data_IF_236162093993
#
_entry.id   IF_236162093993
#
_cell.length_a   1.000
_cell.length_b   1.000
_cell.length_c   1.000
_cell.angle_alpha   90.00
_cell.angle_beta   90.00
_cell.angle_gamma   90.00
#
_symmetry.space_group_name_H-M   'P 1'
#
loop_
_entity.id
_entity.type
_entity.pdbx_description
1 polymer ?
#
# COMPACT_ATOMS: atom_id res chain seq x y z
N UNK A 1 1.38 32.72 12.87
CA UNK A 1 0.58 31.69 12.56
C UNK A 1 0.32 31.49 11.14
N UNK A 2 1.34 30.12 11.18
CA UNK A 2 1.56 29.61 9.22
C UNK A 2 1.01 28.66 9.13
N UNK A 3 -0.48 28.25 8.73
CA UNK A 3 -0.94 26.89 8.06
C UNK A 3 -0.51 26.28 6.94
N UNK A 4 0.67 25.23 7.39
CA UNK A 4 1.40 24.69 6.30
C UNK A 4 0.14 24.27 5.32
N UNK A 5 0.12 24.31 4.32
CA UNK A 5 -0.65 24.35 3.29
C UNK A 5 -0.51 21.86 2.89
N UNK A 6 -1.22 21.17 2.99
CA UNK A 6 -1.16 20.01 2.95
C UNK A 6 -1.45 19.50 1.63
N UNK A 7 -1.92 20.54 0.29
CA UNK A 7 -2.54 20.23 -0.84
C UNK A 7 -1.45 19.72 -1.34
N UNK A 8 -0.17 20.00 -2.09
CA UNK A 8 1.28 19.88 -2.48
C UNK A 8 1.11 18.25 -3.22
N UNK A 9 0.67 17.33 -2.41
CA UNK A 9 1.53 15.89 -3.15
C UNK A 9 -0.50 15.29 -3.55
N UNK A 10 -1.75 16.21 -3.79
CA UNK A 10 -2.94 15.62 -4.24
C UNK A 10 -2.60 16.19 -5.84
N UNK A 11 -1.99 17.51 -5.93
CA UNK A 11 -2.34 18.05 -7.32
C UNK A 11 -1.24 17.38 -8.61
N UNK A 12 -0.60 16.32 -7.84
CA UNK A 12 0.23 15.48 -9.13
C UNK A 12 -0.37 14.58 -10.10
N UNK A 13 -1.78 13.95 -9.42
CA UNK A 13 -3.12 13.47 -10.10
C UNK A 13 -3.77 14.10 -10.96
N UNK A 14 -3.72 14.98 -11.13
CA UNK A 14 -5.07 15.90 -11.79
C UNK A 14 -4.23 16.06 -12.99
N UNK A 15 -4.60 15.24 -13.57
CA UNK A 15 -4.21 15.10 -15.22
C UNK A 15 -5.45 14.76 -16.23
N UNK A 16 -5.98 16.01 -16.68
CA UNK A 16 -7.07 15.99 -17.37
C UNK A 16 -7.56 14.95 -18.63
N UNK A 17 -8.96 14.55 -17.83
CA UNK A 17 -9.68 13.84 -18.84
C UNK A 17 -10.55 14.41 -19.87
N UNK A 18 -10.22 14.30 -21.03
CA UNK A 18 -10.34 14.85 -22.09
C UNK A 18 -10.52 13.59 -23.38
N UNK A 19 -11.50 12.92 -23.36
CA UNK A 19 -11.89 12.32 -24.51
C UNK A 19 -12.78 10.82 -24.37
N UNK A 20 -13.96 11.33 -24.65
CA UNK A 20 -15.17 10.14 -24.50
C UNK A 20 -15.44 9.39 -25.23
N UNK A 21 -14.83 7.61 -24.89
CA UNK A 21 -15.25 6.82 -25.06
C UNK A 21 -14.07 5.59 -25.35
N UNK A 22 -13.10 5.40 -24.05
CA UNK A 22 -12.26 4.55 -23.76
C UNK A 22 -12.67 4.35 -21.95
N UNK A 23 -12.58 3.02 -22.10
CA UNK A 23 -12.81 2.61 -20.71
C UNK A 23 -11.94 3.33 -19.78
N UNK A 24 -12.25 4.00 -18.99
CA UNK A 24 -11.69 5.15 -18.34
C UNK A 24 -10.33 4.45 -16.94
N UNK A 25 -9.31 4.06 -17.34
CA UNK A 25 -8.61 3.06 -16.28
C UNK A 25 -8.34 4.21 -15.21
N UNK A 26 -7.76 3.92 -14.24
CA UNK A 26 -7.58 5.19 -13.37
C UNK A 26 -6.06 4.27 -12.26
N UNK A 27 -5.04 5.15 -12.05
CA UNK A 27 -4.29 4.59 -11.20
C UNK A 27 -4.23 4.44 -9.86
N UNK A 28 -4.18 3.36 -9.10
CA UNK A 28 -4.40 3.73 -7.72
C UNK A 28 -2.96 2.57 -7.39
N UNK A 29 -2.34 3.06 -5.88
CA UNK A 29 -1.53 2.57 -4.85
C UNK A 29 -1.42 1.48 -4.06
N UNK A 30 -1.11 0.49 -3.72
CA UNK A 30 -1.48 -0.41 -3.12
C UNK A 30 -0.63 -0.67 -2.32
N UNK A 31 -0.60 -1.17 -0.77
CA UNK A 31 0.20 -2.03 0.08
C UNK A 31 0.02 -3.31 0.10
N UNK A 32 0.73 -4.37 0.08
CA UNK A 32 1.18 -5.61 0.59
C UNK A 32 1.70 -5.69 1.83
N UNK A 33 1.13 -6.13 2.93
CA UNK A 33 2.07 -6.72 4.51
C UNK A 33 1.60 -8.59 4.39
N UNK A 34 2.55 -9.27 5.18
CA UNK A 34 2.36 -10.64 5.53
C UNK A 34 3.43 -10.70 6.51
N UNK A 35 3.15 -11.56 7.88
CA UNK A 35 3.58 -11.21 9.12
C UNK A 35 3.43 -13.19 9.02
N UNK A 36 2.61 -13.90 8.70
CA UNK A 36 2.42 -14.96 9.28
C UNK A 36 2.68 -16.21 7.88
N UNK A 37 3.08 -17.52 8.18
CA UNK A 37 3.52 -18.73 6.86
C UNK A 37 3.95 -18.55 6.40
N UNK A 38 3.75 -19.18 5.24
CA UNK A 38 4.92 -18.74 3.78
C UNK A 38 4.36 -17.62 3.43
N UNK A 39 5.05 -15.47 4.33
CA UNK A 39 5.05 -14.75 3.74
C UNK A 39 5.34 -14.28 1.98
N UNK A 40 6.31 -14.42 1.35
CA UNK A 40 6.61 -14.41 -0.48
C UNK A 40 5.04 -15.26 -1.12
N UNK A 41 4.81 -16.21 -0.34
CA UNK A 41 3.47 -16.95 -1.38
C UNK A 41 2.21 -15.96 -1.40
N UNK A 42 2.48 -15.22 -0.01
CA UNK A 42 0.84 -14.80 -0.08
C UNK A 42 1.29 -13.16 -0.54
N UNK A 43 2.36 -12.67 -0.80
CA UNK A 43 2.56 -11.24 -1.48
C UNK A 43 2.56 -11.54 -2.89
N UNK A 44 3.24 -12.87 -3.22
CA UNK A 44 2.74 -13.12 -5.09
C UNK A 44 1.47 -13.71 -5.44
N UNK A 45 1.23 -14.24 -4.27
CA UNK A 45 -0.86 -14.03 -4.93
C UNK A 45 -1.66 -12.99 -4.76
N UNK A 46 -1.05 -11.96 -3.95
CA UNK A 46 -1.72 -10.62 -3.58
C UNK A 46 -1.65 -9.63 -5.44
N UNK A 47 0.19 -9.77 -5.25
CA UNK A 47 0.53 -9.49 -6.35
C UNK A 47 -0.24 -9.96 -8.16
N UNK A 48 -0.25 -11.66 -8.24
CA UNK A 48 -0.66 -11.86 -8.96
C UNK A 48 -2.08 -11.64 -9.42
N UNK A 49 -3.20 -11.24 -8.29
CA UNK A 49 -4.03 -11.06 -7.76
C UNK A 49 -4.45 -9.34 -8.86
N UNK A 50 -4.08 -8.92 -8.74
CA UNK A 50 -3.68 -7.60 -9.99
C UNK A 50 -3.29 -7.50 -11.30
N UNK A 51 -4.45 -7.64 -12.64
CA UNK A 51 -4.39 -7.77 -13.61
C UNK A 51 -3.24 -7.11 -14.68
N UNK A 52 -3.25 -5.68 -14.14
CA UNK A 52 -1.92 -4.34 -14.37
C UNK A 52 -1.05 -4.29 -13.85
N UNK A 53 -0.16 -4.57 -13.26
CA UNK A 53 0.60 -4.03 -12.46
C UNK A 53 1.61 -3.14 -13.21
N UNK A 54 1.95 -1.89 -12.73
CA UNK A 54 2.67 -0.74 -13.62
C UNK A 54 4.44 -1.28 -12.79
N UNK A 55 4.26 -1.09 -11.45
CA UNK A 55 5.58 -0.85 -10.79
C UNK A 55 5.42 -1.84 -10.05
N UNK A 56 6.72 -2.51 -9.50
CA UNK A 56 6.54 -3.05 -8.19
C UNK A 56 7.48 -2.29 -7.20
N UNK A 57 7.49 -2.28 -6.13
CA UNK A 57 8.89 -1.94 -5.28
C UNK A 57 9.52 -3.17 -4.68
N UNK A 58 10.36 -2.96 -4.15
CA UNK A 58 11.55 -4.03 -3.25
C UNK A 58 10.54 -4.72 -2.22
N UNK A 59 10.69 -5.68 -1.59
CA UNK A 59 10.58 -6.35 -0.59
C UNK A 59 11.37 -5.38 0.75
N UNK A 60 10.67 -5.45 1.58
CA UNK A 60 11.23 -5.03 3.16
C UNK A 60 10.77 -6.11 3.82
N UNK A 61 11.89 -6.31 5.32
CA UNK A 61 11.40 -6.99 6.58
C UNK A 61 11.66 -6.00 7.64
N UNK A 62 10.62 -6.08 8.23
CA UNK A 62 10.50 -4.85 9.08
C UNK A 62 9.61 -5.58 10.62
N UNK A 63 9.91 -5.35 11.48
CA UNK A 63 9.47 -5.83 13.06
C UNK A 63 8.52 -5.15 13.37
N UNK A 64 7.44 -5.92 13.67
CA UNK A 64 6.18 -5.43 14.35
C UNK A 64 6.17 -4.38 14.62
N UNK A 65 5.04 -3.64 14.58
CA UNK A 65 5.21 -2.10 15.16
C UNK A 65 3.20 -2.41 16.11
N UNK A 66 3.87 -2.55 17.50
CA UNK A 66 3.03 -3.21 18.55
C UNK A 66 2.27 -4.18 18.25
N UNK A 67 1.31 -4.79 19.43
CA UNK A 67 0.73 -5.53 18.93
C UNK A 67 1.77 -7.00 20.31
N UNK A 68 1.34 -7.98 20.16
CA UNK A 68 2.05 -9.46 20.62
C UNK A 68 3.22 -9.04 20.37
N UNK A 69 3.66 -9.81 21.83
CA UNK A 69 5.70 -9.46 21.67
C UNK A 69 6.21 -10.81 20.39
N UNK A 70 5.52 -11.76 20.30
CA UNK A 70 5.52 -13.18 19.75
C UNK A 70 5.38 -12.74 18.03
N UNK A 71 5.35 -11.92 17.82
CA UNK A 71 4.89 -11.66 16.04
C UNK A 71 6.64 -11.73 15.51
N UNK A 72 5.99 -12.90 14.14
CA UNK A 72 7.00 -12.70 12.97
C UNK A 72 7.50 -10.99 12.82
N UNK A 73 8.53 -11.01 11.74
CA UNK A 73 8.64 -9.55 11.05
C UNK A 73 7.74 -9.49 10.11
N UNK A 74 7.46 -8.85 9.69
CA UNK A 74 6.76 -8.58 8.62
C UNK A 74 7.52 -8.35 7.31
N UNK A 75 6.83 -8.67 6.09
CA UNK A 75 7.29 -8.36 4.52
C UNK A 75 6.54 -7.45 4.03
N UNK A 76 6.64 -6.21 3.81
CA UNK A 76 6.07 -5.37 2.85
C UNK A 76 6.97 -5.02 1.64
N UNK A 77 5.51 -4.80 0.85
CA UNK A 77 6.11 -4.25 -0.31
C UNK A 77 4.94 -2.87 -0.98
N UNK A 78 5.10 -2.27 -1.90
CA UNK A 78 4.21 -1.48 -2.53
C UNK A 78 4.30 -1.29 -4.49
N UNK A 79 2.93 -1.47 -4.76
CA UNK A 79 2.48 -1.68 -6.14
C UNK A 79 1.30 -0.63 -6.85
N UNK A 80 1.61 -0.01 -7.62
CA UNK A 80 0.80 0.73 -8.96
C UNK A 80 0.29 -0.44 -9.91
N UNK A 81 -1.09 0.01 -9.76
CA UNK A 81 -1.55 -0.88 -11.12
C UNK A 81 -2.42 0.30 -11.84
N UNK A 82 -2.88 -0.10 -12.76
CA UNK A 82 -4.20 0.07 -13.61
C UNK A 82 -5.46 -0.48 -13.59
N UNK A 83 -6.23 0.15 -13.12
CA UNK A 83 -7.68 -0.48 -12.96
C UNK A 83 -9.04 0.45 -13.34
N UNK A 84 -9.81 -0.55 -13.76
CA UNK A 84 -10.93 0.40 -14.04
C UNK A 84 -12.49 0.27 -13.09
N UNK A 85 -11.84 -0.38 -12.13
CA UNK A 85 -12.74 -0.65 -11.01
C UNK A 85 -13.03 0.81 -9.89
N UNK A 86 -13.63 1.39 -9.73
CA UNK A 86 -14.34 2.53 -9.07
C UNK A 86 -13.21 1.65 -7.44
N UNK A 87 -13.25 3.59 -6.75
CA UNK A 87 -12.72 3.03 -5.26
C UNK A 87 -13.08 1.98 -4.44
N UNK A 88 -14.38 1.76 -3.97
CA UNK A 88 -15.46 0.77 -3.69
C UNK A 88 -15.22 -0.26 -3.71
N UNK A 89 -14.61 -0.67 -5.77
CA UNK A 89 -15.03 -2.07 -5.88
C UNK A 89 -13.33 -2.32 -5.97
N UNK A 90 -12.71 -1.88 -6.07
CA UNK A 90 -11.11 -2.16 -5.84
C UNK A 90 -11.13 -2.14 -4.43
N UNK A 91 -11.57 -1.60 -3.32
CA UNK A 91 -11.76 -1.96 -1.59
C UNK A 91 -12.22 -3.75 -1.63
N UNK A 92 -13.64 -3.69 -1.96
CA UNK A 92 -13.61 -4.75 -2.59
C UNK A 92 -12.93 -6.51 -3.25
N UNK A 93 -12.12 -5.71 -3.75
CA UNK A 93 -11.45 -6.87 -4.54
C UNK A 93 -10.02 -6.95 -3.30
N UNK A 94 -9.28 -6.23 -2.88
CA UNK A 94 -8.46 -6.20 -1.62
C UNK A 94 -8.80 -6.79 -0.64
N UNK A 95 -9.80 -7.07 -0.11
CA UNK A 95 -10.81 -7.54 0.79
C UNK A 95 -11.10 -9.07 0.48
N UNK A 96 -11.44 -9.58 -0.78
CA UNK A 96 -11.31 -10.78 -1.10
C UNK A 96 -10.25 -11.60 -1.63
N UNK A 97 -8.98 -10.84 -1.77
CA UNK A 97 -7.37 -11.35 -1.92
C UNK A 97 -7.32 -11.30 -0.52
N UNK A 98 -7.45 -10.95 0.50
CA UNK A 98 -6.99 -11.15 1.92
C UNK A 98 -7.77 -11.87 2.65
N UNK A 99 -9.82 -12.51 1.97
CA UNK A 99 -9.81 -13.68 2.12
C UNK A 99 -9.22 -15.12 1.50
N UNK A 100 -9.01 -14.86 0.17
CA UNK A 100 -7.83 -15.59 -0.41
C UNK A 100 -6.90 -16.16 0.44
N UNK A 101 -6.64 -15.44 0.76
CA UNK A 101 -4.84 -15.64 1.88
C UNK A 101 -5.27 -16.09 3.03
N UNK A 102 -6.60 -16.85 3.49
CA UNK A 102 -7.21 -17.16 5.16
C UNK A 102 -7.04 -16.61 5.70
N UNK A 103 -7.40 -14.73 6.22
CA UNK A 103 -6.99 -14.40 6.41
C UNK A 103 -7.86 -14.44 7.74
N UNK A 104 -7.14 -15.15 9.14
CA UNK A 104 -7.62 -14.98 10.31
C UNK A 104 -7.76 -13.64 11.45
N UNK A 105 -8.50 -12.84 11.47
CA UNK A 105 -8.50 -11.76 11.86
C UNK A 105 -8.86 -12.26 13.86
N UNK A 106 -8.06 -12.70 14.47
CA UNK A 106 -8.01 -12.99 16.08
C UNK A 106 -8.03 -11.63 16.55
N UNK A 107 -7.21 -10.76 16.54
CA UNK A 107 -6.94 -9.43 17.29
C UNK A 107 -6.68 -8.36 17.04
N UNK A 108 -6.81 -6.93 17.12
CA UNK A 108 -6.35 -6.00 16.98
C UNK A 108 -5.16 -5.69 16.93
N UNK A 109 -4.38 -5.13 15.46
CA UNK A 109 -3.22 -4.85 15.56
C UNK A 109 -1.96 -6.56 15.81
N UNK A 110 -2.71 -7.72 15.45
CA UNK A 110 -2.42 -9.11 15.70
C UNK A 110 -1.56 -9.37 14.35
N UNK A 111 -1.13 -10.61 14.11
CA UNK A 111 -0.67 -11.24 12.99
C UNK A 111 -1.31 -11.73 12.28
N UNK A 112 -0.91 -11.51 10.76
CA UNK A 112 -1.93 -11.11 9.46
C UNK A 112 -1.56 -12.39 8.30
N UNK A 113 -1.98 -12.65 7.83
CA UNK A 113 -1.34 -13.79 6.85
C UNK A 113 -1.13 -12.84 5.35
N UNK A 114 -2.31 -11.85 5.01
CA UNK A 114 -2.11 -10.57 4.08
C UNK A 114 -2.84 -9.59 4.93
N UNK A 115 -2.20 -8.56 4.27
CA UNK A 115 -2.98 -7.27 4.35
C UNK A 115 -2.75 -6.70 3.30
N UNK A 116 -3.92 -5.77 2.45
CA UNK A 116 -4.22 -5.29 1.12
C UNK A 116 -4.81 -3.81 1.28
N UNK A 117 -3.98 -2.73 1.60
CA UNK A 117 -4.31 -1.66 1.85
C UNK A 117 -4.34 -0.68 0.55
N UNK A 118 -5.34 0.25 0.34
CA UNK A 118 -5.39 1.22 -1.21
C UNK A 118 -4.48 2.32 -0.57
N UNK A 119 -3.53 2.99 -0.58
CA UNK A 119 -2.96 4.13 -0.32
C UNK A 119 -3.19 5.27 -1.00
N UNK A 120 -3.36 5.27 -2.30
CA UNK A 120 -3.84 6.03 -3.14
C UNK A 120 -4.59 6.12 -4.40
N UNK A 121 -5.66 6.77 -5.49
CA UNK A 121 -6.17 6.35 -6.22
C UNK A 121 -6.25 7.75 -6.76
N UNK A 122 -6.39 7.73 -8.51
CA UNK A 122 -5.73 9.10 -9.30
C UNK A 122 -7.39 9.43 -8.76
N UNK A 123 -7.17 10.99 -8.90
CA UNK A 123 -8.20 12.28 -8.97
C UNK A 123 -9.32 12.15 -7.41
N UNK A 124 -8.75 11.17 -6.44
CA UNK A 124 -9.61 10.51 -5.89
C UNK A 124 -9.42 10.89 -4.51
N UNK A 125 -10.43 11.74 -3.65
CA UNK A 125 -10.24 12.10 -2.15
C UNK A 125 -11.29 11.74 -1.55
N UNK A 126 -11.37 10.89 -0.69
CA UNK A 126 -12.78 9.91 -0.38
C UNK A 126 -12.26 9.81 1.40
N UNK A 127 -13.11 10.26 2.08
CA UNK A 127 -12.94 10.23 3.29
C UNK A 127 -14.49 9.65 3.86
N UNK A 128 -14.74 8.10 4.57
CA UNK A 128 -15.95 7.70 4.87
C UNK A 128 -15.73 6.25 5.62
N UNK A 129 -16.72 5.85 6.46
CA UNK A 129 -16.37 4.52 7.38
C UNK A 129 -15.84 4.05 7.14
N UNK A 130 -15.65 3.22 5.66
CA UNK A 130 -15.26 2.09 5.33
C UNK A 130 -14.17 2.66 4.41
N UNK A 131 -13.72 3.65 3.38
CA UNK A 131 -12.53 3.93 2.67
C UNK A 131 -11.92 5.30 3.15
N UNK A 132 -10.94 5.50 3.35
CA UNK A 132 -10.17 7.07 3.23
C UNK A 132 -9.12 6.78 1.75
N UNK A 133 -9.22 7.55 1.10
CA UNK A 133 -7.91 8.36 0.55
C UNK A 133 -7.82 9.44 0.46
N UNK A 134 -6.25 9.96 -0.04
CA UNK A 134 -5.19 8.93 0.66
C UNK A 134 -5.49 7.98 2.26
N UNK A 135 -4.88 7.41 2.26
CA UNK A 135 -4.77 6.27 3.58
C UNK A 135 -4.48 7.12 4.76
N UNK A 136 -4.93 7.29 6.01
CA UNK A 136 -4.65 8.44 6.72
C UNK A 136 -3.15 8.16 7.65
N UNK A 137 -2.87 6.87 7.43
CA UNK A 137 -1.59 6.89 8.22
C UNK A 137 -0.41 6.56 7.51
N UNK A 138 -0.67 7.02 6.16
CA UNK A 138 0.35 6.77 5.33
C UNK A 138 1.71 7.48 6.08
N UNK A 139 1.51 8.73 6.07
CA UNK A 139 2.65 9.59 6.49
C UNK A 139 3.39 9.72 8.29
N UNK A 140 2.91 8.53 8.40
CA UNK A 140 3.57 7.72 10.11
C UNK A 140 4.43 6.60 10.00
N UNK A 141 3.79 5.19 8.47
CA UNK A 141 4.40 4.54 8.80
C UNK A 141 5.51 4.05 7.79
N UNK A 142 6.85 4.14 8.07
CA UNK A 142 8.08 3.90 7.25
C UNK A 142 8.14 3.09 6.65
N UNK A 143 7.82 1.94 7.90
CA UNK A 143 7.61 0.63 6.23
C UNK A 143 6.69 0.75 5.47
N UNK A 144 5.73 1.50 5.09
CA UNK A 144 4.96 1.72 3.99
C UNK A 144 5.46 2.47 3.07
N UNK A 145 6.47 3.72 3.52
CA UNK A 145 7.17 4.89 2.63
C UNK A 145 8.60 4.43 2.37
N UNK A 146 8.94 3.57 2.78
CA UNK A 146 9.82 3.04 2.25
C UNK A 146 10.25 2.35 0.56
N UNK A 147 9.01 1.37 0.71
CA UNK A 147 8.89 1.21 -0.71
C UNK A 147 8.11 1.84 -1.51
N UNK A 148 7.39 3.08 -0.71
CA UNK A 148 6.57 4.08 -1.53
C UNK A 148 7.49 4.68 -2.57
N UNK A 149 8.88 4.80 -1.54
CA UNK A 149 9.91 6.23 -2.40
C UNK A 149 10.61 5.65 -3.50
N UNK A 150 10.68 3.96 -3.73
CA UNK A 150 10.86 3.58 -4.78
C UNK A 150 10.35 3.97 -5.78
N UNK A 151 9.23 3.78 -5.82
CA UNK A 151 8.35 3.58 -7.38
C UNK A 151 7.37 4.88 -7.30
N UNK A 152 7.07 5.60 -6.26
CA UNK A 152 6.46 6.81 -6.19
C UNK A 152 6.88 7.69 -5.51
N UNK A 153 8.36 8.77 -5.38
CA UNK A 153 8.80 9.38 -5.04
C UNK A 153 7.70 11.02 -4.00
N UNK A 154 7.40 11.21 -5.75
CA UNK A 154 6.62 12.24 -5.52
C UNK A 154 5.57 12.16 -4.97
N UNK A 155 5.08 10.84 -4.18
CA UNK A 155 3.51 10.27 -3.51
C UNK A 155 3.94 10.44 -1.92
N UNK A 156 5.63 10.61 -1.06
CA UNK A 156 6.18 10.66 -0.02
C UNK A 156 6.04 12.21 0.42
N UNK A 157 5.78 12.29 1.79
CA UNK A 157 5.83 13.71 2.27
C UNK A 157 7.56 14.01 2.24
N UNK A 158 7.86 15.61 2.30
CA UNK A 158 9.43 15.96 2.13
C UNK A 158 9.68 15.49 3.30
N UNK A 159 11.06 14.83 3.82
CA UNK A 159 11.59 15.23 4.75
C UNK A 159 11.78 13.47 5.26
N UNK A 160 10.35 12.95 4.75
CA UNK A 160 10.27 11.87 6.07
C UNK A 160 10.65 10.95 5.99
N UNK A 161 11.89 10.62 5.36
CA UNK A 161 12.85 9.72 6.13
C UNK A 161 13.38 10.68 7.32
N UNK A 162 13.73 11.87 7.56
CA UNK A 162 14.25 12.20 8.27
C UNK A 162 13.01 12.82 9.89
N UNK A 163 11.92 13.16 9.32
CA UNK A 163 10.92 13.41 10.62
C UNK A 163 10.25 12.04 11.10
N UNK A 164 10.58 10.99 10.55
CA UNK A 164 10.23 9.51 11.26
C UNK A 164 10.87 9.28 12.24
N UNK A 165 10.22 8.54 13.24
CA UNK A 165 11.42 7.65 14.49
C UNK A 165 12.09 6.57 13.74
N UNK A 166 13.44 6.12 13.73
CA UNK A 166 14.42 5.37 12.75
C UNK A 166 13.72 4.01 13.06
N UNK A 167 13.01 3.28 11.89
CA UNK A 167 12.92 1.32 11.90
C UNK A 167 14.10 0.53 11.46
N UNK A 168 14.30 -0.60 11.88
CA UNK A 168 15.19 -0.99 11.76
C UNK A 168 13.82 -1.67 9.84
N UNK A 169 14.84 -1.30 8.86
CA UNK A 169 13.73 -2.18 7.71
C UNK A 169 15.23 -2.52 6.74
N UNK A 170 15.09 -3.51 6.63
CA UNK A 170 15.75 -4.61 5.59
C UNK A 170 15.43 -4.77 4.73
N UNK A 171 16.04 -4.44 2.89
CA UNK A 171 15.46 -5.05 2.21
C UNK A 171 16.00 -6.49 2.06
N UNK A 172 14.97 -6.96 1.44
CA UNK A 172 14.49 -9.04 1.37
C UNK A 172 14.86 -9.05 0.38
N UNK A 173 14.79 -8.57 -0.29
CA UNK A 173 14.34 -9.45 -2.19
C UNK A 173 13.52 -8.23 -3.07
N UNK A 174 13.18 -9.06 -4.28
CA UNK A 174 11.65 -8.80 -5.13
C UNK A 174 11.33 -9.75 -5.23
N UNK A 175 9.81 -9.64 -5.85
CA UNK A 175 8.63 -10.46 -5.72
C UNK A 175 9.49 -11.68 -6.69
N UNK A 176 10.14 -10.98 -8.12
CA UNK A 176 10.53 -11.98 -9.18
C UNK A 176 11.58 -12.94 -8.60
N UNK A 177 12.38 -12.84 -7.61
CA UNK A 177 13.46 -14.17 -6.96
C UNK A 177 12.69 -14.51 -6.74
N UNK A 178 13.08 -16.22 -7.80
CA UNK A 178 12.87 -17.34 -6.95
C UNK A 178 14.26 -17.58 -6.13
N UNK A 179 13.46 -17.88 -4.79
CA UNK A 179 14.08 -18.48 -3.33
C UNK A 179 13.59 -19.91 -3.53
#
# INVERSE_FOLDING_TARGET
MCIRDSSTSVNIWRKQSADSNLVTSSSAVIALGSNIGDRMSYLRFACDSFDRKLKISSIYETEPIGGPSDQDAYLNLVLSIETSLDPHALLRKCQRIEGGAARQRTIRWGPRTLDVDILFYEGCLIESELLTIPHPSINERRFVLTPLSEIHPELCPANWSETLDPEEIKLFGSIDESH
#
